data_IF_986847929244
#
_entry.id   IF_986847929244
#
_cell.length_a   1.000
_cell.length_b   1.000
_cell.length_c   1.000
_cell.angle_alpha   90.00
_cell.angle_beta   90.00
_cell.angle_gamma   90.00
#
_symmetry.space_group_name_H-M   'P 1'
#
loop_
_entity.id
_entity.type
_entity.pdbx_description
1 polymer ?
#
# COMPACT_ATOMS: atom_id res chain seq x y z
N UNK A 1 22.47 64.64 11.87
CA UNK A 1 22.18 63.52 11.46
C UNK A 1 22.65 62.30 11.85
N UNK A 2 21.26 61.81 12.53
CA UNK A 2 21.00 60.21 13.31
C UNK A 2 21.12 59.26 12.11
N UNK A 3 22.03 58.32 11.94
CA UNK A 3 21.80 57.14 10.77
C UNK A 3 21.04 56.24 11.94
N UNK A 4 20.01 55.73 11.39
CA UNK A 4 18.76 54.69 11.84
C UNK A 4 20.07 53.51 11.88
N UNK A 5 20.09 52.14 12.55
CA UNK A 5 20.18 50.98 11.85
C UNK A 5 18.92 50.10 12.09
N UNK A 6 19.03 49.99 11.13
CA UNK A 6 17.91 48.88 10.57
C UNK A 6 18.53 47.50 10.94
N UNK A 7 18.20 46.47 12.01
CA UNK A 7 18.76 45.13 12.22
C UNK A 7 17.40 44.52 11.53
N UNK A 8 18.29 43.63 10.61
CA UNK A 8 17.07 42.16 10.03
C UNK A 8 17.50 41.24 10.84
N UNK A 9 16.09 40.78 11.89
CA UNK A 9 16.17 39.78 11.94
C UNK A 9 15.73 38.79 11.05
N UNK A 10 16.59 37.79 10.31
CA UNK A 10 16.61 36.21 9.61
C UNK A 10 16.03 35.68 11.01
N UNK A 11 14.45 34.99 11.05
CA UNK A 11 13.92 34.14 11.48
C UNK A 11 14.32 32.54 10.69
N UNK A 12 14.94 31.71 11.04
CA UNK A 12 15.37 30.85 10.87
C UNK A 12 13.81 30.19 11.50
N UNK A 13 13.29 29.60 10.87
CA UNK A 13 12.41 29.09 11.05
C UNK A 13 12.58 27.28 10.82
N UNK A 14 12.67 26.66 11.92
CA UNK A 14 12.63 25.83 11.85
C UNK A 14 11.58 25.19 12.02
N UNK A 15 11.24 24.20 10.31
CA UNK A 15 10.25 23.50 10.16
C UNK A 15 11.00 21.86 11.32
N UNK A 16 10.29 21.59 12.36
CA UNK A 16 10.29 20.57 13.12
C UNK A 16 9.24 19.59 12.34
N UNK A 17 10.58 18.62 11.68
CA UNK A 17 9.60 17.15 11.63
C UNK A 17 8.75 16.88 12.55
N UNK A 18 7.99 16.31 12.45
CA UNK A 18 7.77 15.74 13.54
C UNK A 18 8.17 14.30 13.52
N UNK A 19 8.39 14.29 15.12
CA UNK A 19 9.88 12.92 15.46
C UNK A 19 8.89 11.37 15.04
N UNK A 20 7.84 11.43 14.60
CA UNK A 20 7.46 9.95 14.21
C UNK A 20 8.40 9.35 12.65
N UNK A 21 8.97 10.31 12.26
CA UNK A 21 9.41 10.24 10.66
C UNK A 21 10.65 9.04 11.14
N UNK A 22 10.99 8.16 11.71
CA UNK A 22 12.12 7.75 12.01
C UNK A 22 12.27 7.19 10.58
N UNK A 23 13.80 7.73 9.72
CA UNK A 23 14.42 7.39 8.34
C UNK A 23 13.87 5.85 8.30
N UNK A 24 13.33 5.85 6.97
CA UNK A 24 13.16 4.30 6.90
C UNK A 24 14.86 3.94 6.33
N UNK A 25 14.99 2.45 6.76
CA UNK A 25 16.40 1.65 6.39
C UNK A 25 16.61 1.03 5.19
N UNK A 26 15.12 0.98 4.65
CA UNK A 26 15.27 0.36 3.02
C UNK A 26 14.01 1.29 2.59
N UNK A 27 13.97 1.53 0.92
CA UNK A 27 13.47 2.25 0.44
C UNK A 27 11.88 1.32 -0.26
N UNK A 28 10.99 1.79 0.18
CA UNK A 28 9.62 1.39 -0.23
C UNK A 28 9.62 0.49 -1.29
N UNK A 29 9.86 0.52 -2.39
CA UNK A 29 10.14 -0.27 -3.41
C UNK A 29 11.69 -0.63 -3.62
N UNK A 30 12.41 -1.55 -3.63
CA UNK A 30 13.47 -2.59 -4.07
C UNK A 30 13.27 -3.01 -5.85
N UNK A 31 14.50 -2.78 -5.94
CA UNK A 31 14.85 -3.85 -7.29
C UNK A 31 14.96 -5.17 -7.40
N UNK A 32 15.31 -5.95 -8.30
CA UNK A 32 15.81 -7.03 -7.93
C UNK A 32 17.38 -7.12 -7.59
N UNK A 33 18.24 -6.50 -8.40
CA UNK A 33 19.55 -5.97 -7.65
C UNK A 33 19.67 -6.04 -6.65
N UNK A 34 18.89 -4.87 -6.05
CA UNK A 34 19.29 -4.59 -4.57
C UNK A 34 18.75 -5.61 -3.80
N UNK A 35 17.80 -6.40 -3.85
CA UNK A 35 17.27 -7.79 -2.82
C UNK A 35 18.39 -9.11 -3.10
N UNK A 36 18.99 -9.19 -4.49
CA UNK A 36 19.99 -10.28 -5.09
C UNK A 36 20.89 -9.91 -4.13
N UNK A 37 21.53 -8.91 -3.66
CA UNK A 37 22.92 -8.25 -2.74
C UNK A 37 22.84 -8.52 -1.87
N UNK A 38 21.10 -8.92 -0.50
CA UNK A 38 20.89 -8.73 0.42
C UNK A 38 20.05 -10.42 0.68
N UNK A 39 20.73 -11.21 -0.16
CA UNK A 39 20.45 -12.79 0.62
C UNK A 39 21.21 -12.84 1.13
N UNK A 40 20.63 -13.84 2.39
CA UNK A 40 20.83 -14.05 3.61
C UNK A 40 21.51 -13.08 4.90
N UNK A 41 21.20 -11.77 4.30
CA UNK A 41 20.84 -10.75 5.37
C UNK A 41 19.93 -11.55 6.65
N UNK A 42 20.44 -11.31 7.96
CA UNK A 42 19.68 -11.99 9.12
C UNK A 42 18.73 -10.37 9.32
N UNK A 43 19.09 -10.01 9.19
CA UNK A 43 17.91 -8.18 9.38
C UNK A 43 16.79 -8.28 8.39
N UNK A 44 17.00 -9.00 7.25
CA UNK A 44 16.22 -8.94 6.33
C UNK A 44 15.37 -10.07 6.24
N UNK A 45 14.24 -10.13 6.40
CA UNK A 45 13.00 -11.21 5.78
C UNK A 45 12.45 -10.63 4.32
N UNK A 46 12.46 -11.93 3.70
CA UNK A 46 11.55 -12.28 2.45
C UNK A 46 10.49 -12.66 2.40
N UNK A 47 9.73 -11.83 2.38
CA UNK A 47 8.22 -12.75 2.66
C UNK A 47 7.38 -13.13 1.24
N UNK A 48 7.15 -13.93 0.78
CA UNK A 48 6.83 -14.35 -0.47
C UNK A 48 4.95 -14.73 -0.45
N UNK A 49 4.35 -14.41 -0.71
CA UNK A 49 3.34 -14.19 -0.61
C UNK A 49 2.44 -14.51 -1.98
N UNK A 50 2.91 -15.35 -3.00
CA UNK A 50 2.64 -16.29 -3.67
C UNK A 50 1.50 -17.59 -3.33
N UNK A 51 1.07 -18.24 -4.21
CA UNK A 51 0.40 -19.49 -3.29
C UNK A 51 1.51 -20.23 -3.13
N UNK A 52 0.71 -21.25 -2.38
CA UNK A 52 2.64 -22.07 -1.57
C UNK A 52 2.73 -23.26 -3.05
N UNK A 53 2.06 -23.40 -3.99
CA UNK A 53 2.40 -24.45 -5.37
C UNK A 53 3.53 -23.83 -5.98
N UNK A 54 3.10 -22.45 -6.15
CA UNK A 54 4.63 -21.43 -7.11
C UNK A 54 5.88 -21.43 -6.00
N UNK A 55 5.58 -21.10 -5.33
CA UNK A 55 6.55 -21.11 -3.79
C UNK A 55 7.55 -22.12 -4.09
N UNK A 56 7.00 -23.40 -3.42
CA UNK A 56 7.68 -25.03 -4.07
C UNK A 56 8.27 -25.13 -5.17
N UNK A 57 7.72 -24.78 -6.39
CA UNK A 57 8.14 -24.83 -7.54
C UNK A 57 9.73 -23.67 -7.63
N UNK A 58 9.75 -22.76 -7.36
CA UNK A 58 10.96 -21.78 -7.01
C UNK A 58 10.83 -20.51 -6.25
N UNK A 59 11.46 -20.11 -5.15
CA UNK A 59 11.00 -19.04 -4.50
C UNK A 59 12.68 -18.14 -4.27
N UNK A 60 12.89 -16.89 -3.97
CA UNK A 60 13.85 -16.58 -3.48
C UNK A 60 14.79 -17.01 -2.55
N UNK A 61 16.18 -17.37 -2.48
CA UNK A 61 16.56 -18.30 -1.51
C UNK A 61 15.99 -17.59 0.08
N UNK A 62 15.89 -18.07 0.92
CA UNK A 62 15.33 -17.44 2.28
C UNK A 62 14.32 -16.77 2.52
N UNK A 63 13.51 -17.05 1.70
CA UNK A 63 12.14 -16.27 1.38
C UNK A 63 11.41 -17.39 2.18
N UNK A 64 10.33 -16.90 3.63
CA UNK A 64 8.90 -17.32 4.16
C UNK A 64 7.96 -17.31 2.88
N UNK A 65 7.18 -18.18 3.10
CA UNK A 65 5.92 -17.96 1.96
C UNK A 65 4.71 -17.83 3.26
N UNK A 66 3.88 -16.97 3.11
CA UNK A 66 2.65 -16.54 3.80
C UNK A 66 1.36 -16.06 2.18
N UNK A 67 0.60 -16.55 1.83
CA UNK A 67 0.13 -16.50 0.78
C UNK A 67 -1.00 -15.72 1.13
N UNK A 68 -1.34 -14.38 0.13
CA UNK A 68 -1.70 -13.10 0.11
C UNK A 68 -2.86 -12.95 0.82
N UNK A 69 -3.58 -14.02 0.76
CA UNK A 69 -5.10 -14.57 1.09
C UNK A 69 -5.29 -14.85 2.83
N UNK A 70 -3.98 -14.64 3.22
CA UNK A 70 -4.13 -14.72 4.55
C UNK A 70 -4.20 -13.38 5.35
N UNK A 71 -4.27 -12.56 4.64
CA UNK A 71 -4.16 -11.05 5.00
C UNK A 71 -4.90 -10.13 5.03
N UNK A 72 -6.10 -11.03 4.51
CA UNK A 72 -7.38 -10.00 4.07
C UNK A 72 -8.91 -11.36 3.86
N UNK A 73 -9.50 -10.95 4.32
CA UNK A 73 -10.80 -11.63 4.54
C UNK A 73 -12.22 -11.49 4.64
N UNK A 74 -12.81 -12.24 4.69
CA UNK A 74 -14.55 -11.36 5.05
C UNK A 74 -14.87 -11.27 6.28
N UNK A 75 -15.39 -10.19 5.86
CA UNK A 75 -15.88 -9.54 7.47
C UNK A 75 -17.80 -8.78 7.11
N UNK A 76 -18.28 -10.28 7.47
CA UNK A 76 -19.86 -10.33 7.47
C UNK A 76 -19.99 -10.30 5.87
N UNK A 77 -20.44 -8.90 5.73
CA UNK A 77 -20.66 -9.45 4.22
C UNK A 77 -19.32 -8.43 3.28
N UNK A 78 -18.77 -7.97 3.92
CA UNK A 78 -17.37 -7.08 2.91
C UNK A 78 -16.28 -8.15 2.77
N UNK A 79 -15.93 -8.08 1.39
CA UNK A 79 -15.30 -8.95 1.27
C UNK A 79 -13.50 -8.35 1.27
N UNK A 80 -12.33 -8.71 1.56
CA UNK A 80 -11.07 -8.07 1.23
C UNK A 80 -10.39 -7.45 2.38
N UNK A 81 -11.53 -7.28 3.68
CA UNK A 81 -11.09 -6.31 4.94
C UNK A 81 -10.16 -6.73 5.41
N UNK A 82 -9.18 -5.72 6.42
CA UNK A 82 -8.05 -6.17 7.17
C UNK A 82 -7.94 -6.99 8.46
N UNK A 83 -7.14 -8.15 8.13
CA UNK A 83 -7.65 -9.09 9.63
C UNK A 83 -7.70 -8.38 10.75
N UNK A 84 -8.09 -9.08 11.72
CA UNK A 84 -8.50 -8.18 13.27
C UNK A 84 -6.86 -8.22 13.78
N UNK A 85 -6.88 -7.55 14.82
CA UNK A 85 -5.42 -6.91 15.11
C UNK A 85 -5.09 -8.68 16.25
N UNK A 86 -5.89 -9.28 16.74
CA UNK A 86 -5.07 -10.93 17.16
C UNK A 86 -4.48 -11.46 16.09
N UNK A 87 -5.64 -11.70 14.87
CA UNK A 87 -5.16 -12.28 13.77
C UNK A 87 -3.46 -11.92 13.00
N UNK A 88 -3.92 -10.41 12.97
CA UNK A 88 -3.04 -9.74 12.59
C UNK A 88 -1.33 -10.38 13.40
N UNK A 89 -1.62 -10.26 14.69
CA UNK A 89 -0.31 -10.47 15.46
C UNK A 89 0.08 -12.04 15.61
N UNK A 90 -1.00 -13.03 15.35
CA UNK A 90 -0.62 -14.55 15.08
C UNK A 90 0.02 -14.69 13.82
N UNK A 91 -0.30 -13.90 12.81
CA UNK A 91 0.13 -14.11 11.62
C UNK A 91 1.90 -13.72 11.54
N UNK A 92 1.47 -12.60 11.61
CA UNK A 92 2.84 -11.79 11.73
C UNK A 92 3.79 -12.38 12.78
N UNK A 93 3.93 -12.74 13.76
CA UNK A 93 4.75 -13.47 14.76
C UNK A 93 4.76 -14.79 13.87
N UNK A 94 4.19 -15.83 13.55
CA UNK A 94 4.24 -16.81 12.97
C UNK A 94 5.47 -17.12 12.16
N UNK A 95 5.60 -15.84 11.47
CA UNK A 95 6.86 -15.94 10.63
C UNK A 95 7.74 -15.13 10.91
N UNK A 96 7.90 -15.09 12.29
CA UNK A 96 8.92 -14.48 13.40
C UNK A 96 9.70 -13.55 12.87
N UNK A 97 8.40 -12.05 11.96
CA UNK A 97 8.60 -10.91 11.64
C UNK A 97 8.52 -10.45 13.44
N UNK A 98 8.77 -9.17 13.86
CA UNK A 98 9.25 -8.22 14.44
C UNK A 98 8.95 -6.71 14.19
N UNK A 99 8.30 -6.26 15.20
CA UNK A 99 8.46 -4.54 14.70
C UNK A 99 9.70 -3.92 14.31
N UNK A 100 10.69 -4.35 14.28
CA UNK A 100 12.45 -4.09 14.22
C UNK A 100 12.57 -4.75 12.73
N UNK A 101 11.80 -5.65 12.51
CA UNK A 101 12.20 -6.13 11.40
C UNK A 101 12.06 -5.12 9.58
N UNK A 102 13.19 -5.71 8.83
CA UNK A 102 13.12 -5.12 7.60
C UNK A 102 12.55 -6.42 6.83
N UNK A 103 11.37 -5.92 6.04
CA UNK A 103 10.55 -6.82 5.31
C UNK A 103 10.53 -6.48 3.59
N UNK A 104 10.83 -7.17 3.06
CA UNK A 104 10.54 -7.16 1.39
C UNK A 104 9.14 -8.28 0.94
N UNK A 105 8.15 -7.65 0.73
CA UNK A 105 7.31 -8.20 -0.11
C UNK A 105 7.41 -8.59 -1.46
N UNK A 106 7.23 -10.04 -1.91
CA UNK A 106 7.36 -10.92 -2.85
C UNK A 106 6.10 -11.40 -3.65
N UNK A 107 6.02 -10.80 -4.66
CA UNK A 107 4.80 -11.59 -5.64
C UNK A 107 4.26 -11.79 -6.61
N UNK A 108 3.88 -12.14 -7.43
CA UNK A 108 3.88 -11.69 -8.94
C UNK A 108 3.32 -10.63 -9.19
N UNK A 109 3.61 -9.94 -10.71
CA UNK A 109 3.55 -8.66 -10.83
C UNK A 109 3.13 -8.85 -12.30
N UNK A 110 2.77 -9.79 -13.02
CA UNK A 110 2.68 -10.32 -14.43
C UNK A 110 1.18 -9.18 -14.92
N UNK A 111 0.04 -9.34 -13.65
CA UNK A 111 -0.90 -8.46 -13.67
C UNK A 111 -1.14 -7.50 -12.56
N UNK A 112 -1.79 -6.69 -13.39
CA UNK A 112 -2.03 -5.59 -12.21
C UNK A 112 -2.75 -5.84 -10.78
N UNK A 113 -3.44 -7.12 -10.90
CA UNK A 113 -4.20 -7.81 -10.00
C UNK A 113 -3.50 -8.27 -9.20
N UNK A 114 -2.11 -9.22 -9.34
CA UNK A 114 -1.08 -9.42 -8.50
C UNK A 114 -0.01 -8.84 -8.09
N UNK A 115 0.00 -7.31 -8.41
CA UNK A 115 0.42 -6.19 -8.38
C UNK A 115 0.17 -5.58 -6.67
N UNK A 116 -1.54 -5.83 -6.85
CA UNK A 116 -1.79 -5.00 -6.18
C UNK A 116 -2.09 -6.07 -4.69
N UNK A 117 -2.23 -7.07 -4.93
CA UNK A 117 -2.39 -8.27 -3.69
C UNK A 117 -0.96 -8.11 -2.97
N UNK A 118 -0.22 -7.72 -3.84
CA UNK A 118 1.43 -7.60 -3.32
C UNK A 118 1.62 -6.51 -2.28
N UNK A 119 0.71 -5.58 -2.66
CA UNK A 119 1.49 -4.05 -2.06
C UNK A 119 0.41 -4.27 -0.85
N UNK A 120 -0.96 -4.66 -1.08
CA UNK A 120 -1.94 -5.21 -0.34
C UNK A 120 -1.20 -5.63 1.26
N UNK A 121 -0.28 -6.52 0.85
CA UNK A 121 -0.02 -7.67 2.14
C UNK A 121 0.97 -6.12 2.93
N UNK A 122 1.76 -5.50 1.63
CA UNK A 122 3.12 -4.38 2.50
C UNK A 122 2.12 -3.46 3.59
N UNK A 123 0.60 -2.95 2.67
CA UNK A 123 0.64 -1.95 3.58
C UNK A 123 -0.43 -2.42 4.52
N UNK A 124 -0.93 -4.19 4.73
CA UNK A 124 -0.99 -4.37 6.14
C UNK A 124 -0.25 -4.62 7.35
N UNK A 125 1.42 -4.76 6.80
CA UNK A 125 2.39 -4.77 7.84
C UNK A 125 2.68 -3.46 8.29
N UNK A 126 2.32 -2.19 7.01
CA UNK A 126 2.40 -0.99 7.89
C UNK A 126 1.71 -0.51 8.73
N UNK A 127 0.31 -0.81 8.83
CA UNK A 127 -1.13 -0.93 9.38
C UNK A 127 -0.51 -1.48 11.18
N UNK A 128 -0.01 -2.60 10.70
CA UNK A 128 0.50 -3.29 12.13
C UNK A 128 2.15 -2.71 12.99
N UNK A 129 2.18 -1.67 12.29
CA UNK A 129 3.33 -0.77 12.83
C UNK A 129 4.87 -1.02 12.26
N UNK A 130 5.50 -1.74 11.62
CA UNK A 130 6.36 -1.89 10.77
C UNK A 130 6.64 -0.64 10.09
N UNK A 131 7.78 0.09 10.10
CA UNK A 131 8.42 0.97 9.13
C UNK A 131 9.20 0.26 8.06
N UNK A 132 10.02 -0.06 8.19
CA UNK A 132 10.69 -1.18 6.64
C UNK A 132 10.10 -1.94 6.69
N UNK A 133 9.20 -1.85 5.25
CA UNK A 133 8.42 -2.81 4.76
C UNK A 133 8.65 -2.43 2.86
N UNK A 134 9.14 -3.01 2.32
CA UNK A 134 9.33 -2.63 0.78
C UNK A 134 8.33 -4.41 0.23
N UNK A 135 8.00 -3.16 -1.48
CA UNK A 135 8.01 -4.41 -2.26
C UNK A 135 9.23 -4.44 -3.56
N UNK A 136 9.06 -5.90 -3.84
CA UNK A 136 9.90 -6.36 -5.11
C UNK A 136 9.64 -5.40 -6.45
N UNK A 137 10.33 -4.84 -7.03
CA UNK A 137 10.07 -3.85 -8.03
C UNK A 137 9.96 -5.25 -9.63
N UNK A 138 8.48 -5.39 -10.12
CA UNK A 138 8.25 -6.60 -10.92
C UNK A 138 8.37 -7.90 -10.34
N UNK A 139 8.46 -8.26 -9.37
CA UNK A 139 7.90 -9.37 -8.56
C UNK A 139 8.66 -10.46 -9.20
N UNK A 140 8.52 -11.64 -8.74
CA UNK A 140 9.19 -13.18 -9.05
C UNK A 140 9.43 -13.08 -10.63
N UNK A 141 8.26 -12.56 -11.14
CA UNK A 141 8.81 -12.47 -12.85
C UNK A 141 9.90 -11.92 -13.07
N UNK A 142 10.18 -10.56 -13.16
CA UNK A 142 11.20 -10.31 -13.08
C UNK A 142 12.56 -11.18 -12.26
N UNK A 143 12.31 -11.54 -11.63
CA UNK A 143 13.34 -12.46 -11.00
C UNK A 143 13.87 -13.40 -11.19
N UNK A 144 12.73 -14.13 -12.05
CA UNK A 144 13.12 -15.70 -13.01
C UNK A 144 13.77 -14.96 -13.90
N UNK A 145 13.08 -14.05 -14.83
CA UNK A 145 13.59 -13.26 -16.21
C UNK A 145 15.28 -13.05 -16.34
N UNK A 146 15.57 -12.38 -15.37
CA UNK A 146 17.05 -12.18 -14.89
C UNK A 146 17.93 -13.52 -14.62
N UNK A 147 17.47 -14.10 -14.41
CA UNK A 147 17.76 -15.41 -14.12
C UNK A 147 18.66 -15.08 -13.01
N UNK A 148 18.05 -14.93 -11.43
CA UNK A 148 18.60 -14.70 -10.49
C UNK A 148 18.19 -16.20 -9.73
N UNK A 149 19.48 -16.13 -8.66
CA UNK A 149 19.12 -17.40 -8.19
C UNK A 149 17.50 -18.08 -7.65
N UNK A 150 17.00 -19.09 -7.94
CA UNK A 150 16.00 -19.90 -7.26
C UNK A 150 16.47 -20.77 -6.03
N UNK A 151 15.37 -21.34 -5.07
CA UNK A 151 15.85 -22.44 -3.98
C UNK A 151 14.60 -23.04 -3.89
N UNK A 152 14.03 -24.53 -3.63
CA UNK A 152 13.20 -25.36 -3.61
C UNK A 152 12.98 -25.32 -2.13
N UNK A 153 14.31 -24.59 -1.34
CA UNK A 153 14.55 -25.78 0.12
C UNK A 153 13.02 -24.39 0.91
N UNK A 154 12.49 -25.27 1.12
CA UNK A 154 10.71 -24.44 1.86
C UNK A 154 11.76 -23.92 3.43
N UNK A 155 11.50 -22.98 3.31
CA UNK A 155 11.92 -21.94 5.17
C UNK A 155 11.10 -22.15 6.34
N UNK A 156 11.63 -22.67 7.37
CA UNK A 156 10.25 -22.62 8.34
C UNK A 156 11.19 -21.49 9.27
N UNK A 157 9.74 -20.76 9.47
CA UNK A 157 10.47 -19.70 10.27
C UNK A 157 10.24 -20.08 11.51
N UNK A 158 11.12 -19.13 12.43
CA UNK A 158 11.45 -19.46 14.12
C UNK A 158 10.01 -18.42 14.56
N UNK A 159 9.21 -18.73 14.78
CA UNK A 159 7.82 -18.31 15.48
C UNK A 159 8.07 -16.83 16.51
N UNK A 160 7.57 -15.86 16.73
CA UNK A 160 8.04 -14.78 17.47
C UNK A 160 6.34 -14.87 18.31
N UNK A 161 6.35 -13.64 19.35
CA UNK A 161 5.28 -13.35 20.00
C UNK A 161 5.36 -12.10 19.13
N UNK A 162 4.54 -11.62 18.50
CA UNK A 162 3.94 -9.99 17.51
C UNK A 162 3.37 -9.53 18.62
N UNK A 163 3.43 -8.24 18.56
CA UNK A 163 2.34 -7.35 19.45
C UNK A 163 2.63 -5.81 18.37
N UNK A 164 1.34 -5.52 17.99
CA UNK A 164 1.32 -4.75 16.43
C UNK A 164 1.37 -3.12 17.59
N UNK A 165 1.77 -1.99 16.80
CA UNK A 165 1.68 -0.57 17.11
C UNK A 165 0.73 0.09 15.91
N UNK A 166 -0.57 -0.62 16.32
CA UNK A 166 -1.79 -0.45 15.33
C UNK A 166 -1.74 0.80 14.36
N UNK A 167 -1.58 1.63 13.43
CA UNK A 167 -1.82 2.83 12.90
C UNK A 167 -2.96 3.15 12.38
N UNK A 168 -3.74 3.37 12.60
CA UNK A 168 -5.31 3.53 12.61
C UNK A 168 -5.73 4.57 11.57
N UNK A 169 -4.52 5.58 11.90
CA UNK A 169 -4.34 6.64 11.00
C UNK A 169 -4.41 6.28 10.11
N UNK A 170 -4.05 5.39 8.88
CA UNK A 170 -4.01 5.12 7.89
C UNK A 170 -5.44 4.45 7.48
N UNK A 171 -6.31 4.14 8.06
CA UNK A 171 -7.65 3.43 7.67
C UNK A 171 -9.18 5.03 7.82
N UNK A 172 -9.76 5.08 6.72
CA UNK A 172 -10.87 5.74 7.00
C UNK A 172 -12.41 5.05 6.80
N UNK A 173 -13.31 4.99 7.70
CA UNK A 173 -14.41 4.53 7.63
C UNK A 173 -14.86 5.23 6.95
N UNK A 174 -16.66 4.79 6.65
CA UNK A 174 -17.61 5.31 5.58
C UNK A 174 -18.16 6.37 6.58
N UNK A 175 -17.91 6.20 7.44
CA UNK A 175 -19.12 7.65 8.67
C UNK A 175 -17.95 9.01 8.42
N UNK A 176 -16.12 8.38 8.24
CA UNK A 176 -15.79 9.56 7.78
C UNK A 176 -15.78 10.21 6.89
N UNK A 177 -15.61 9.37 5.89
CA UNK A 177 -15.64 9.84 3.89
C UNK A 177 -16.65 10.17 4.16
N UNK A 178 -18.01 9.94 4.48
CA UNK A 178 -18.84 10.52 4.37
C UNK A 178 -19.65 12.13 4.93
N UNK A 179 -18.94 12.50 6.46
CA UNK A 179 -18.87 13.55 7.00
C UNK A 179 -17.70 14.32 6.10
N UNK A 180 -16.61 14.30 5.32
CA UNK A 180 -16.08 14.50 5.10
C UNK A 180 -15.96 15.13 3.04
N UNK A 181 -16.78 14.50 2.58
CA UNK A 181 -17.21 14.83 1.32
C UNK A 181 -16.96 16.21 1.07
N UNK A 182 -16.74 16.69 -0.16
CA UNK A 182 -15.97 17.52 -0.52
C UNK A 182 -15.05 18.42 -0.01
N UNK A 183 -14.73 17.79 1.32
CA UNK A 183 -13.11 18.78 2.30
C UNK A 183 -12.09 17.81 1.89
N UNK A 184 -12.51 16.64 1.45
CA UNK A 184 -11.30 15.73 1.21
C UNK A 184 -11.12 15.59 -0.48
N UNK A 185 -9.55 14.96 -0.84
CA UNK A 185 -9.86 14.36 -2.18
C UNK A 185 -10.13 12.89 -1.85
N UNK A 186 -11.42 12.48 -2.45
CA UNK A 186 -11.51 11.12 -3.23
C UNK A 186 -11.02 10.53 -4.19
N UNK A 187 -10.43 9.28 -4.23
CA UNK A 187 -9.58 8.78 -5.37
C UNK A 187 -9.87 7.61 -5.44
N UNK A 188 -10.45 7.27 -6.59
CA UNK A 188 -11.25 6.44 -6.57
C UNK A 188 -10.16 5.15 -7.93
N UNK A 189 -9.73 4.18 -7.50
CA UNK A 189 -8.45 3.81 -8.42
C UNK A 189 -9.07 2.21 -8.96
N UNK A 190 -9.79 2.69 -9.81
CA UNK A 190 -10.72 1.41 -10.27
C UNK A 190 -10.06 2.00 -11.92
N UNK A 191 -10.78 0.80 -12.36
CA UNK A 191 -10.64 0.75 -13.97
C UNK A 191 -11.73 2.10 -14.42
N UNK A 192 -11.61 2.72 -15.77
CA UNK A 192 -12.78 4.12 -16.02
C UNK A 192 -14.09 3.31 -16.27
N UNK A 193 -14.04 2.15 -16.46
CA UNK A 193 -15.75 1.36 -16.92
C UNK A 193 -16.12 0.78 -15.68
N UNK A 194 -15.45 0.82 -14.62
CA UNK A 194 -16.53 0.58 -13.28
C UNK A 194 -16.45 2.46 -12.43
N UNK A 195 -15.78 2.75 -12.51
CA UNK A 195 -16.01 4.46 -11.66
C UNK A 195 -17.14 5.27 -12.83
N UNK A 196 -17.14 4.88 -14.06
CA UNK A 196 -18.01 5.76 -14.94
C UNK A 196 -19.78 4.93 -14.87
N UNK A 197 -20.06 3.36 -14.03
CA UNK A 197 -20.71 2.89 -13.87
C UNK A 197 -21.24 2.26 -14.96
N UNK A 198 -19.86 2.17 -16.30
CA UNK A 198 -20.60 1.51 -16.80
C UNK A 198 -20.48 -0.61 -16.31
N UNK A 199 -19.63 -0.68 -15.62
CA UNK A 199 -19.35 -1.77 -14.94
C UNK A 199 -19.28 -2.30 -13.74
N UNK A 200 -19.85 -3.32 -13.23
CA UNK A 200 -19.77 -3.11 -11.39
C UNK A 200 -19.41 -4.50 -11.43
N UNK A 201 -19.10 -4.80 -9.77
CA UNK A 201 -18.63 -6.27 -9.09
C UNK A 201 -20.16 -6.50 -8.86
N UNK A 202 -20.47 -7.86 -8.86
CA UNK A 202 -21.15 -8.57 -8.67
C UNK A 202 -22.04 -8.28 -6.98
N UNK A 203 -20.98 -8.10 -6.09
CA UNK A 203 -20.82 -7.34 -4.72
C UNK A 203 -21.23 -5.90 -4.40
N UNK A 204 -20.92 -5.38 -5.74
CA UNK A 204 -21.27 -3.54 -5.37
C UNK A 204 -22.82 -3.66 -5.71
N UNK A 205 -23.66 -3.23 -5.05
CA UNK A 205 -25.25 -3.04 -5.17
C UNK A 205 -25.45 -2.12 -6.41
N UNK A 206 -24.88 -1.09 -6.27
CA UNK A 206 -24.85 0.28 -7.03
C UNK A 206 -23.18 0.92 -7.89
N UNK A 207 -23.73 0.93 -9.22
CA UNK A 207 -22.82 1.34 -10.09
C UNK A 207 -22.39 2.65 -10.13
N UNK A 208 -21.18 3.27 -10.16
CA UNK A 208 -20.63 4.58 -10.72
C UNK A 208 -19.60 4.59 -9.18
N UNK A 209 -19.44 5.70 -8.65
CA UNK A 209 -18.45 6.08 -7.69
C UNK A 209 -18.91 7.61 -6.80
N UNK A 210 -18.09 8.05 -5.57
CA UNK A 210 -18.75 8.53 -4.77
C UNK A 210 -18.28 10.01 -5.33
N UNK A 211 -19.66 11.12 -5.02
CA UNK A 211 -19.81 12.49 -6.19
C UNK A 211 -18.50 13.36 -5.70
N UNK A 212 -17.20 13.29 -6.08
CA UNK A 212 -16.52 14.46 -6.41
C UNK A 212 -14.88 13.67 -6.02
N UNK A 213 -14.84 12.46 -6.43
CA UNK A 213 -14.00 11.64 -6.50
C UNK A 213 -13.44 11.59 -7.77
N UNK A 214 -11.67 11.83 -8.28
CA UNK A 214 -11.00 11.88 -9.58
C UNK A 214 -11.24 10.47 -9.24
N UNK A 215 -10.85 10.27 -10.73
CA UNK A 215 -10.55 8.58 -11.12
C UNK A 215 -8.62 8.52 -11.63
N UNK A 216 -8.31 7.53 -10.45
CA UNK A 216 -6.67 7.43 -10.85
C UNK A 216 -6.52 5.86 -10.98
N UNK A 217 -6.79 4.94 -12.32
CA UNK A 217 -6.93 3.78 -12.31
C UNK A 217 -5.29 3.10 -11.88
N UNK A 218 -5.09 1.99 -10.69
CA UNK A 218 -4.23 1.21 -9.95
C UNK A 218 -3.64 0.69 -11.54
N UNK A 219 -3.42 0.32 -12.66
CA UNK A 219 -2.90 0.37 -13.92
C UNK A 219 -2.15 1.37 -14.66
N UNK A 220 -2.44 2.62 -13.79
CA UNK A 220 -1.56 3.62 -14.15
C UNK A 220 -0.20 3.69 -13.44
N UNK A 221 -0.22 2.85 -12.20
CA UNK A 221 0.54 2.68 -11.39
C UNK A 221 2.28 2.29 -12.22
N UNK A 222 2.07 0.77 -13.09
CA UNK A 222 3.04 -0.23 -13.53
C UNK A 222 3.31 0.15 -14.87
N UNK A 223 4.34 -0.32 -15.43
CA UNK A 223 5.05 -0.17 -16.77
C UNK A 223 4.39 -1.62 -17.33
N UNK A 224 3.74 -2.26 -18.45
CA UNK A 224 3.31 -3.29 -19.23
C UNK A 224 4.30 -4.46 -18.70
N UNK A 225 5.52 -4.36 -17.98
CA UNK A 225 6.16 -5.76 -17.72
C UNK A 225 6.48 -6.15 -15.89
N UNK A 226 5.13 -5.19 -15.72
CA UNK A 226 5.02 -5.33 -14.27
C UNK A 226 5.66 -4.55 -13.52
N UNK A 227 6.54 -3.60 -13.71
CA UNK A 227 7.55 -2.60 -13.05
C UNK A 227 6.80 -1.61 -12.57
N UNK A 228 6.58 -0.98 -11.20
CA UNK A 228 6.31 0.19 -11.26
C UNK A 228 7.13 1.33 -12.37
N UNK A 229 6.13 2.46 -12.42
CA UNK A 229 6.57 3.74 -12.90
C UNK A 229 7.93 4.17 -11.99
N UNK A 230 8.61 5.17 -12.72
CA UNK A 230 9.92 5.77 -12.04
C UNK A 230 8.94 6.89 -11.30
N UNK A 231 9.58 7.28 -10.06
CA UNK A 231 9.53 8.29 -8.94
C UNK A 231 8.65 9.25 -9.73
N UNK A 232 9.49 10.22 -10.77
CA UNK A 232 8.90 11.41 -10.75
C UNK A 232 8.00 11.10 -12.31
N UNK A 233 7.48 9.79 -13.27
CA UNK A 233 6.25 9.86 -13.52
C UNK A 233 5.46 9.62 -12.50
N UNK A 234 5.35 8.93 -11.42
CA UNK A 234 4.33 8.36 -10.54
C UNK A 234 3.87 9.53 -9.81
N UNK A 235 4.88 10.62 -9.77
CA UNK A 235 4.31 12.26 -8.68
C UNK A 235 3.73 13.12 -10.06
N UNK A 236 4.54 12.74 -10.98
CA UNK A 236 3.16 13.69 -11.64
C UNK A 236 1.95 13.30 -12.30
N UNK A 237 1.44 11.51 -12.26
CA UNK A 237 0.55 11.06 -12.25
C UNK A 237 -0.74 11.34 -10.84
N UNK A 238 -0.11 10.96 -10.11
CA UNK A 238 -0.64 11.66 -8.68
C UNK A 238 -1.11 13.10 -8.66
N UNK A 239 0.30 13.73 -8.66
CA UNK A 239 -0.67 15.44 -8.78
C UNK A 239 -1.43 15.86 -9.62
N UNK A 240 -2.01 14.91 -10.63
CA UNK A 240 -2.60 15.44 -12.02
C UNK A 240 -4.17 15.00 -11.57
N UNK A 241 -4.34 14.08 -10.18
CA UNK A 241 -5.72 14.15 -9.18
C UNK A 241 -5.82 14.88 -8.11
N UNK A 242 -4.56 15.10 -7.23
CA UNK A 242 -4.30 15.53 -6.10
C UNK A 242 -3.80 17.37 -6.09
N UNK A 243 -3.86 17.52 -7.02
CA UNK A 243 -3.23 18.89 -7.34
C UNK A 243 -1.44 18.44 -6.57
N UNK A 244 -0.88 19.62 -7.06
CA UNK A 244 0.72 20.19 -6.55
C UNK A 244 0.44 20.35 -4.82
N UNK A 245 -0.57 20.52 -4.03
CA UNK A 245 -0.59 20.59 -3.05
C UNK A 245 -0.46 19.61 -1.96
N UNK A 246 0.65 19.03 -0.96
CA UNK A 246 0.53 17.73 -0.38
C UNK A 246 -0.58 17.87 1.05
N UNK A 247 -0.49 18.85 1.32
CA UNK A 247 -1.39 19.30 2.52
C UNK A 247 -3.23 18.36 2.90
N UNK A 248 -3.49 18.49 1.86
CA UNK A 248 -5.08 18.24 1.88
C UNK A 248 -4.97 16.35 2.13
N UNK A 249 -5.69 15.97 2.52
CA UNK A 249 -6.19 14.60 3.33
C UNK A 249 -6.39 14.07 1.77
N UNK A 250 -6.01 12.80 1.14
CA UNK A 250 -6.29 11.90 0.54
C UNK A 250 -7.21 10.76 0.78
N UNK A 251 -7.87 10.56 0.64
CA UNK A 251 -8.78 8.83 0.81
C UNK A 251 -8.48 8.32 -0.68
N UNK A 252 -7.82 6.87 -1.07
CA UNK A 252 -7.91 5.92 -2.00
C UNK A 252 -8.99 4.87 -1.57
N UNK A 253 -9.61 4.52 -2.43
CA UNK A 253 -11.18 3.59 -2.79
C UNK A 253 -10.89 3.34 -3.59
N UNK A 254 -11.63 1.47 -3.79
CA UNK A 254 -12.18 0.63 -4.88
C UNK A 254 -13.61 0.27 -4.75
N UNK A 255 -13.36 -1.22 -5.41
CA UNK A 255 -14.71 -1.88 -4.96
C UNK A 255 -14.42 -2.59 -3.34
N UNK A 256 -13.89 -3.16 -3.36
CA UNK A 256 -13.21 -4.46 -2.07
C UNK A 256 -12.04 -3.82 -0.78
N UNK A 257 -11.28 -2.30 -1.56
CA UNK A 257 -10.47 -2.41 -0.46
C UNK A 257 -9.01 -2.92 -0.65
N UNK A 258 -9.20 -3.85 -1.94
CA UNK A 258 -7.65 -4.80 -2.39
C UNK A 258 -7.20 -4.13 -3.29
N UNK A 259 -7.53 -3.12 -3.85
CA UNK A 259 -6.09 -2.35 -5.17
C UNK A 259 -5.98 -0.94 -4.16
N UNK A 260 -6.95 -0.61 -3.61
CA UNK A 260 -6.98 1.12 -3.51
C UNK A 260 -5.35 1.35 -2.94
N UNK A 261 -4.76 -0.06 -2.12
CA UNK A 261 -3.61 0.05 -1.15
C UNK A 261 -2.16 0.68 -1.81
N UNK A 262 -2.54 0.04 -3.35
CA UNK A 262 -1.59 0.44 -4.26
C UNK A 262 -1.03 2.14 -4.43
N UNK A 263 -2.25 3.04 -4.70
CA UNK A 263 -1.97 4.04 -4.64
C UNK A 263 -1.95 4.96 -3.28
N UNK A 264 -2.27 4.51 -2.26
CA UNK A 264 -1.93 5.16 -0.88
C UNK A 264 -0.50 4.83 -0.79
N UNK A 265 0.23 3.00 -1.36
CA UNK A 265 1.65 3.15 -1.00
C UNK A 265 2.32 3.89 -1.36
N UNK A 266 2.01 4.06 -2.85
CA UNK A 266 2.94 4.98 -4.04
C UNK A 266 2.80 6.21 -3.00
N UNK A 267 1.91 6.78 -2.75
CA UNK A 267 1.76 8.65 -2.47
C UNK A 267 2.39 8.60 -1.06
N UNK A 268 2.00 8.07 -0.49
CA UNK A 268 2.36 7.89 1.08
C UNK A 268 4.00 7.32 1.35
N UNK A 269 4.25 6.32 1.33
CA UNK A 269 5.82 5.70 1.41
C UNK A 269 6.62 5.82 0.07
N UNK A 270 6.66 6.32 -1.10
CA UNK A 270 7.39 6.63 -1.96
C UNK A 270 7.47 8.27 -1.97
N UNK A 271 6.16 8.91 -2.47
CA UNK A 271 6.21 10.02 -2.71
C UNK A 271 5.84 10.76 -1.75
N UNK A 272 6.17 10.75 -0.13
CA UNK A 272 6.08 11.19 0.83
C UNK A 272 4.39 12.31 0.76
N UNK A 273 3.25 11.50 0.56
CA UNK A 273 2.13 12.53 0.98
C UNK A 273 1.94 12.07 2.54
N UNK A 274 1.89 13.24 2.77
CA UNK A 274 1.66 12.90 4.50
C UNK A 274 0.30 12.39 5.20
N UNK A 275 -0.56 12.61 4.29
CA UNK A 275 -2.48 12.32 4.54
C UNK A 275 -2.98 11.74 4.04
N UNK A 276 -2.50 10.43 3.89
CA UNK A 276 -2.89 9.25 2.69
C UNK A 276 -3.81 8.28 3.34
N UNK A 277 -4.84 7.97 3.46
CA UNK A 277 -5.50 6.95 3.68
C UNK A 277 -6.71 5.99 3.23
N UNK A 278 -6.79 5.16 3.46
CA UNK A 278 -7.75 3.96 2.79
C UNK A 278 -8.88 3.58 3.27
N UNK A 279 -10.23 4.12 2.40
CA UNK A 279 -11.70 3.37 2.40
C UNK A 279 -11.36 1.93 2.47
N UNK A 280 -11.04 1.13 3.56
CA UNK A 280 -11.34 -0.56 3.46
C UNK A 280 -12.50 -0.78 2.66
N UNK A 281 -13.66 -0.44 3.34
CA UNK A 281 -15.39 -1.02 2.80
C UNK A 281 -15.03 -0.61 1.10
N UNK A 282 -14.89 0.65 0.94
CA UNK A 282 -15.08 0.66 -0.92
C UNK A 282 -16.10 1.13 -1.37
N UNK A 283 -16.83 0.69 -2.59
CA UNK A 283 -17.87 0.52 -3.14
C UNK A 283 -19.14 -0.34 -2.51
N UNK A 284 -18.68 -1.01 -2.06
CA UNK A 284 -18.89 -2.56 -1.52
C UNK A 284 -19.61 -1.90 -0.63
N UNK A 285 -19.32 -1.27 0.37
CA UNK A 285 -19.98 -0.65 1.52
C UNK A 285 -20.16 0.27 0.97
N UNK A 286 -19.74 1.36 0.74
CA UNK A 286 -20.86 2.85 0.19
C UNK A 286 -21.84 2.62 -0.73
N UNK A 287 -21.77 1.51 -1.68
CA UNK A 287 -22.95 1.44 -2.67
C UNK A 287 -24.12 0.38 -2.09
N UNK A 288 -23.51 -0.83 -0.96
CA UNK A 288 -24.82 -0.68 -0.08
C UNK A 288 -25.59 0.13 0.71
N UNK A 289 -25.23 1.45 1.09
CA UNK A 289 -25.61 2.24 2.02
C UNK A 289 -27.09 2.92 1.01
N UNK A 290 -28.35 3.01 1.20
CA UNK A 290 -28.89 3.76 -0.12
C UNK A 290 -29.10 4.87 0.06
N UNK A 291 -28.58 5.77 1.56
CA UNK A 291 -28.43 6.92 1.76
C UNK A 291 -27.38 7.35 1.32
N UNK A 292 -26.28 6.96 1.29
CA UNK A 292 -25.17 7.28 0.39
C UNK A 292 -25.52 8.09 -0.99
N UNK A 293 -24.38 8.74 -1.58
CA UNK A 293 -24.97 9.44 -3.18
C UNK A 293 -23.93 8.67 -4.04
N UNK A 294 -24.20 8.36 -5.27
CA UNK A 294 -23.90 7.86 -5.84
C UNK A 294 -23.53 8.49 -7.34
N UNK A 295 -22.74 8.63 -8.19
CA UNK A 295 -22.77 9.28 -8.80
C UNK A 295 -21.96 8.40 -10.46
N UNK A 296 -22.27 8.80 -11.77
CA UNK A 296 -22.02 8.20 -12.86
C UNK A 296 -21.41 9.05 -13.58
#
# INVERSE_FOLDING_TARGET
>A
MKRLKIFLYLGLVFLAYPSWMEARHIPPIVSTQWLNARIGDPSLTILDVRRVEAYQEGHIPGAINVYAGAWAYKKGVLFNEIPDQAELNETIGAVGISLSSAVVVVGNMDTVREGYQTIRVACTLLYAGLEDVAVLDGGMNKWVKENRPLSQKVVKPIPREFQGRYRTDLFADKAYVKENLGKIILVDVREPAYYSGEKKLDCVARPGHIPGAYNLPTSCAFNSDGTFKTKEELLVIAESVTGAGRDREIITYCDTGQCCPTWHFIMRELLGFPRVRIYDGSMQEWGADERAPVTK
#
